data_IF_590003854253
#
_entry.id   IF_590003854253
#
_cell.length_a   1.000
_cell.length_b   1.000
_cell.length_c   1.000
_cell.angle_alpha   90.00
_cell.angle_beta   90.00
_cell.angle_gamma   90.00
#
_symmetry.space_group_name_H-M   'P 1'
#
loop_
_entity.id
_entity.type
_entity.pdbx_description
1 polymer ?
#
# COMPACT_ATOMS: atom_id res chain seq x y z
N UNK A 1 -10.16 -11.76 -5.08
CA UNK A 1 -11.29 -10.91 -5.87
C UNK A 1 -10.57 -10.11 -6.97
N UNK A 2 -11.31 -9.51 -7.67
CA UNK A 2 -10.82 -8.27 -8.83
C UNK A 2 -11.96 -7.52 -8.65
N UNK A 3 -10.88 -5.91 -9.03
CA UNK A 3 -11.67 -4.85 -8.99
C UNK A 3 -11.76 -3.91 -10.29
N UNK A 4 -12.59 -3.23 -10.78
CA UNK A 4 -12.94 -2.58 -11.89
C UNK A 4 -11.50 -1.68 -12.32
N UNK A 5 -10.97 -1.27 -13.45
CA UNK A 5 -10.31 -0.32 -13.59
C UNK A 5 -11.09 0.59 -13.73
N UNK A 6 -10.23 2.00 -12.97
CA UNK A 6 -10.58 3.16 -12.78
C UNK A 6 -11.92 3.31 -11.48
N UNK A 7 -11.95 2.22 -11.02
CA UNK A 7 -12.63 1.71 -9.33
C UNK A 7 -12.32 2.87 -8.64
N UNK A 8 -13.51 3.03 -7.24
CA UNK A 8 -12.83 3.84 -6.06
C UNK A 8 -11.99 2.56 -5.23
N UNK A 9 -12.25 1.89 -5.61
CA UNK A 9 -10.96 0.67 -4.92
C UNK A 9 -9.73 0.83 -5.41
N UNK A 10 -10.01 0.92 -6.62
CA UNK A 10 -8.36 1.18 -7.26
C UNK A 10 -8.15 1.92 -6.64
N UNK A 11 -8.40 3.17 -7.02
CA UNK A 11 -8.11 5.02 -6.35
C UNK A 11 -8.13 4.54 -4.84
N UNK A 12 -8.50 3.94 -4.08
CA UNK A 12 -7.98 3.58 -2.66
C UNK A 12 -6.77 2.70 -2.04
N UNK A 13 -6.76 1.91 -3.07
CA UNK A 13 -5.53 1.05 -3.25
C UNK A 13 -4.40 1.77 -3.51
N UNK A 14 -4.08 2.64 -4.70
CA UNK A 14 -2.87 3.55 -4.65
C UNK A 14 -2.97 4.36 -3.75
N UNK A 15 -3.65 5.13 -3.00
CA UNK A 15 -3.78 5.83 -1.95
C UNK A 15 -3.31 5.05 -0.84
N UNK A 16 -3.74 3.71 -0.41
CA UNK A 16 -3.19 3.45 0.87
C UNK A 16 -1.43 3.15 0.64
N UNK A 17 -1.55 2.48 -0.49
CA UNK A 17 0.04 2.37 -1.07
C UNK A 17 1.03 3.04 -1.14
N UNK A 18 0.58 4.67 -1.31
CA UNK A 18 1.50 5.64 -1.26
C UNK A 18 1.99 6.44 0.21
N UNK A 19 0.36 5.75 1.09
CA UNK A 19 0.93 6.43 2.44
C UNK A 19 1.75 5.68 3.09
N UNK A 20 1.64 3.89 2.70
CA UNK A 20 2.70 3.23 3.39
C UNK A 20 3.89 3.47 2.82
N UNK A 21 4.20 3.94 1.76
CA UNK A 21 5.72 4.00 1.31
C UNK A 21 6.22 5.32 1.59
N UNK A 22 5.08 6.57 1.93
CA UNK A 22 5.67 7.99 2.28
C UNK A 22 5.99 7.56 4.24
N UNK A 23 5.18 6.34 4.60
CA UNK A 23 5.87 6.70 6.22
C UNK A 23 6.67 5.69 6.22
N UNK A 24 7.08 4.85 5.90
CA UNK A 24 8.72 4.21 5.44
C UNK A 24 9.86 4.44 6.07
N UNK A 25 9.89 5.51 5.39
CA UNK A 25 11.37 6.74 6.40
C UNK A 25 11.23 7.21 7.83
N UNK A 26 9.59 6.97 8.10
CA UNK A 26 9.41 7.06 9.72
C UNK A 26 9.67 5.93 10.71
N UNK A 27 9.12 4.99 10.42
CA UNK A 27 8.58 3.84 11.33
C UNK A 27 8.69 2.53 10.09
N UNK A 28 8.92 1.54 10.91
CA UNK A 28 9.53 0.17 10.32
C UNK A 28 8.22 -0.53 10.36
N UNK A 29 6.80 -0.06 11.34
CA UNK A 29 5.89 -0.96 11.34
C UNK A 29 4.55 0.17 10.70
N UNK A 30 4.15 0.42 10.22
CA UNK A 30 2.54 0.84 9.26
C UNK A 30 1.44 0.34 9.21
N UNK A 31 0.15 0.96 9.58
CA UNK A 31 -1.01 0.17 8.90
C UNK A 31 -1.61 1.38 8.36
N UNK A 32 -1.85 1.45 7.00
CA UNK A 32 -3.23 2.64 6.39
C UNK A 32 -4.11 2.08 5.94
N UNK A 33 -5.41 2.32 6.32
CA UNK A 33 -6.58 2.43 5.79
C UNK A 33 -7.58 3.44 5.21
N UNK A 34 -7.46 2.99 3.73
CA UNK A 34 -8.26 3.90 2.90
C UNK A 34 -10.11 3.94 2.39
N UNK A 35 -10.74 4.66 2.74
CA UNK A 35 -12.04 4.56 2.14
C UNK A 35 -13.11 5.24 3.42
N UNK A 36 -14.38 4.91 2.79
CA UNK A 36 -15.25 4.92 4.04
C UNK A 36 -16.25 4.10 4.10
N UNK A 37 -17.05 3.68 4.93
CA UNK A 37 -17.99 2.52 5.65
C UNK A 37 -17.37 0.98 5.19
N UNK A 38 -18.28 0.11 5.34
CA UNK A 38 -17.96 -1.34 4.96
C UNK A 38 -18.04 -1.98 3.35
N UNK A 39 -17.11 -1.79 2.90
CA UNK A 39 -17.01 -2.31 1.28
C UNK A 39 -17.98 -2.05 0.00
N UNK A 40 -17.47 -1.82 -0.88
CA UNK A 40 -16.73 -2.46 -1.58
C UNK A 40 -15.15 -2.16 -1.59
N UNK A 41 -14.98 -0.66 -1.47
CA UNK A 41 -13.74 0.24 -1.76
C UNK A 41 -13.42 0.18 -0.67
N UNK A 42 -13.35 -0.41 0.34
CA UNK A 42 -12.21 -0.43 1.71
C UNK A 42 -10.81 -1.00 1.04
N UNK A 43 -9.92 -0.22 1.83
CA UNK A 43 -8.53 -1.31 1.39
C UNK A 43 -7.49 -0.90 2.81
N UNK A 44 -7.36 -1.88 2.85
CA UNK A 44 -6.54 -2.35 4.61
C UNK A 44 -4.94 -2.87 3.64
N UNK A 45 -4.23 -1.86 4.10
CA UNK A 45 -2.87 -1.95 3.66
C UNK A 45 -1.80 -1.79 5.03
N UNK A 46 -0.77 -2.99 5.14
CA UNK A 46 -0.04 -2.87 6.32
C UNK A 46 1.59 -2.76 5.40
N UNK A 47 2.76 -1.84 5.94
CA UNK A 47 4.02 -2.27 5.76
C UNK A 47 4.95 -2.93 7.11
N UNK A 48 5.62 -3.67 6.63
CA UNK A 48 6.48 -3.94 7.81
C UNK A 48 8.39 -4.82 7.24
N UNK A 49 9.03 -3.34 7.94
CA UNK A 49 10.58 -3.59 7.34
C UNK A 49 11.07 -4.09 8.57
N UNK A 50 12.29 -5.29 8.61
CA UNK A 50 13.36 -5.66 9.69
C UNK A 50 13.18 -4.54 10.07
N UNK A 51 13.68 -5.01 11.65
CA UNK A 51 14.08 -3.69 12.22
C UNK A 51 14.93 -3.20 12.42
N UNK A 52 16.24 -3.62 11.82
CA UNK A 52 17.71 -3.59 11.46
C UNK A 52 17.71 -3.05 9.82
N UNK A 53 16.83 -2.85 9.19
CA UNK A 53 16.84 -1.99 7.87
C UNK A 53 17.46 -0.59 8.11
N UNK A 54 18.05 -0.02 7.76
CA UNK A 54 18.12 1.63 7.61
C UNK A 54 16.22 2.14 6.77
N UNK A 55 16.25 3.62 7.37
CA UNK A 55 15.14 3.65 7.36
C UNK A 55 15.05 4.41 5.47
N UNK A 56 16.05 4.72 5.22
CA UNK A 56 16.19 4.96 3.53
C UNK A 56 16.05 3.83 2.86
N UNK A 57 16.96 2.50 2.98
CA UNK A 57 16.78 1.05 2.63
C UNK A 57 14.74 0.91 2.57
N UNK A 58 14.24 0.93 4.05
CA UNK A 58 12.98 0.38 3.94
C UNK A 58 12.02 1.55 3.34
N UNK A 59 12.43 3.01 2.89
CA UNK A 59 11.73 3.66 2.27
C UNK A 59 11.62 3.02 0.47
N UNK A 60 12.72 3.28 0.18
CA UNK A 60 13.25 2.10 -0.85
C UNK A 60 12.46 1.11 -1.91
N UNK A 61 12.47 0.40 -0.88
CA UNK A 61 11.86 -1.26 -0.63
C UNK A 61 10.51 -0.88 -1.19
N UNK A 62 9.73 0.04 0.86
CA UNK A 62 7.93 0.62 -0.34
C UNK A 62 7.43 1.05 -0.87
N UNK A 63 8.60 1.86 -1.87
CA UNK A 63 8.65 2.43 -3.12
C UNK A 63 8.44 1.54 -4.15
N UNK A 64 9.19 0.88 -4.39
CA UNK A 64 9.80 -0.49 -5.48
C UNK A 64 8.13 -1.31 -4.78
N UNK A 65 8.13 -1.87 -3.99
CA UNK A 65 6.85 -2.38 -3.71
C UNK A 65 5.52 -1.42 -4.04
N UNK A 66 5.02 -1.04 -3.51
CA UNK A 66 4.08 0.02 -3.98
C UNK A 66 3.53 0.19 -5.77
N UNK A 67 5.18 0.05 -6.45
CA UNK A 67 4.61 0.12 -7.68
C UNK A 67 4.47 -1.59 -8.20
N UNK A 68 5.35 -2.60 -7.92
CA UNK A 68 5.41 -3.68 -8.47
C UNK A 68 4.30 -4.79 -8.42
N UNK A 69 3.67 -4.54 -6.91
CA UNK A 69 2.42 -4.92 -6.20
C UNK A 69 1.42 -4.84 -7.70
N UNK A 70 0.51 -3.66 -7.83
CA UNK A 70 0.10 -3.15 -9.35
C UNK A 70 0.54 -4.14 -10.48
N UNK A 71 1.77 -4.20 -10.67
CA UNK A 71 2.30 -5.01 -12.05
C UNK A 71 2.28 -6.65 -11.73
N UNK A 72 2.41 -7.01 -10.77
CA UNK A 72 2.20 -8.23 -10.49
C UNK A 72 1.26 -8.95 -10.18
N UNK A 73 0.19 -8.28 -9.55
CA UNK A 73 -1.17 -8.39 -9.08
C UNK A 73 -2.29 -7.62 -9.92
N UNK A 74 -2.60 -7.35 -10.99
CA UNK A 74 -3.41 -6.29 -12.07
C UNK A 74 -4.43 -6.45 -11.35
N UNK A 75 -5.56 -5.92 -10.60
CA UNK A 75 -6.47 -5.38 -10.78
C UNK A 75 -7.16 -6.65 -9.74
N UNK A 76 -6.57 -6.98 -8.95
CA UNK A 76 -6.41 -7.87 -7.79
C UNK A 76 -7.12 -7.29 -6.60
N UNK A 77 -8.14 -7.56 -5.57
CA UNK A 77 -8.21 -7.28 -4.61
C UNK A 77 -7.69 -8.13 -3.17
#
# INVERSE_FOLDING_TARGET
MNYTSGSAYQQNLNLTLTSLAANASLTSYYISTVGLGQNPNLVYGLKNCPGFTPKEVCHDCANSVATKIIQRCPNQK
#
